data_IF_664997469142
#
_entry.id   IF_664997469142
#
_cell.length_a   1.000
_cell.length_b   1.000
_cell.length_c   1.000
_cell.angle_alpha   90.00
_cell.angle_beta   90.00
_cell.angle_gamma   90.00
#
_symmetry.space_group_name_H-M   'P 1'
#
loop_
_entity.id
_entity.type
_entity.pdbx_description
1 polymer ?
#
# COMPACT_ATOMS: atom_id res chain seq x y z
N UNK A 1 -7.12 17.42 5.05
CA UNK A 1 -8.32 18.30 4.15
C UNK A 1 -7.21 19.34 3.10
N UNK A 2 -6.60 20.04 3.77
CA UNK A 2 -5.74 21.35 2.64
C UNK A 2 -4.56 20.80 1.27
N UNK A 3 -4.14 19.90 1.97
CA UNK A 3 -2.81 19.27 0.49
C UNK A 3 -3.10 19.29 -0.30
N UNK A 4 -3.79 18.19 -0.82
CA UNK A 4 -3.85 17.34 -2.20
C UNK A 4 -4.98 18.52 -3.01
N UNK A 5 -6.36 18.81 -2.73
CA UNK A 5 -6.95 19.86 -2.99
C UNK A 5 -6.06 21.36 -3.30
N UNK A 6 -5.00 21.46 -2.74
CA UNK A 6 -4.33 22.74 -2.71
C UNK A 6 -3.50 22.03 -3.95
N UNK A 7 -3.03 20.67 -3.89
CA UNK A 7 -2.00 21.10 -5.19
C UNK A 7 -2.79 21.25 -6.42
N UNK A 8 -3.92 20.38 -6.85
CA UNK A 8 -5.10 20.32 -7.83
C UNK A 8 -5.33 21.75 -7.97
N UNK A 9 -5.60 22.31 -7.28
CA UNK A 9 -5.68 24.18 -7.20
C UNK A 9 -4.76 24.24 -7.80
N UNK A 10 -3.26 24.29 -7.43
CA UNK A 10 -2.09 24.94 -7.96
C UNK A 10 -1.70 24.72 -9.08
N UNK A 11 -2.15 23.71 -9.91
CA UNK A 11 -2.35 23.29 -11.12
C UNK A 11 -2.87 24.14 -12.01
N UNK A 12 -4.33 24.18 -11.76
CA UNK A 12 -5.88 24.69 -12.41
C UNK A 12 -4.99 26.29 -12.29
N UNK A 13 -5.02 26.84 -11.21
CA UNK A 13 -4.36 28.37 -11.23
C UNK A 13 -3.35 28.34 -11.96
N UNK A 14 -2.45 27.52 -12.22
CA UNK A 14 -1.16 27.79 -13.14
C UNK A 14 -1.49 27.42 -14.40
N UNK A 15 -2.17 26.66 -15.09
CA UNK A 15 -3.02 26.91 -16.56
C UNK A 15 -3.74 27.71 -16.58
N UNK A 16 -4.78 28.10 -15.68
CA UNK A 16 -5.48 29.58 -15.91
C UNK A 16 -4.81 30.80 -16.22
N UNK A 17 -3.76 30.76 -15.24
CA UNK A 17 -2.44 31.93 -15.66
C UNK A 17 -1.37 31.69 -16.94
N UNK A 18 -1.18 30.33 -17.31
CA UNK A 18 -0.62 29.97 -18.73
C UNK A 18 -1.56 31.01 -19.66
N UNK A 19 -3.05 30.31 -19.71
CA UNK A 19 -4.13 31.04 -20.57
C UNK A 19 -4.03 32.23 -20.79
N UNK A 20 -4.27 33.15 -19.67
CA UNK A 20 -4.93 34.41 -19.94
C UNK A 20 -3.26 35.64 -19.80
N UNK A 21 -2.16 35.12 -19.21
CA UNK A 21 -1.60 35.79 -19.01
C UNK A 21 -1.03 36.67 -18.05
N UNK A 22 -2.04 36.59 -16.85
CA UNK A 22 -2.53 37.75 -16.13
C UNK A 22 -1.29 36.82 -14.99
N UNK A 23 -0.82 37.95 -14.14
CA UNK A 23 0.51 38.22 -13.04
C UNK A 23 0.30 37.07 -12.32
N UNK A 24 1.69 36.34 -11.99
CA UNK A 24 1.29 35.54 -10.92
C UNK A 24 0.45 36.19 -9.07
N UNK A 25 0.65 37.44 -8.87
CA UNK A 25 0.04 37.56 -7.79
C UNK A 25 -1.58 38.67 -8.13
N UNK A 26 -1.55 37.74 -8.86
CA UNK A 26 -3.61 38.33 -9.01
C UNK A 26 -4.16 37.58 -8.17
N UNK A 27 -5.26 38.02 -7.46
CA UNK A 27 -6.18 37.59 -6.43
C UNK A 27 -7.33 36.60 -7.46
N UNK A 28 -6.83 34.82 -6.88
CA UNK A 28 -7.60 33.68 -7.51
C UNK A 28 -9.22 34.33 -7.74
N UNK A 29 -9.91 34.81 -6.98
CA UNK A 29 -11.44 35.08 -7.48
C UNK A 29 -11.78 35.66 -8.82
N UNK A 30 -10.28 36.72 -8.87
CA UNK A 30 -10.59 37.39 -10.53
C UNK A 30 -9.91 36.46 -11.39
N UNK A 31 -8.67 35.86 -11.49
CA UNK A 31 -8.38 35.10 -12.26
C UNK A 31 -9.38 33.95 -12.74
N UNK A 32 -10.42 33.40 -11.82
CA UNK A 32 -11.27 32.70 -12.17
C UNK A 32 -12.52 33.01 -12.82
N UNK A 33 -13.00 34.45 -12.51
CA UNK A 33 -13.72 35.33 -13.57
C UNK A 33 -13.14 35.61 -14.88
N UNK A 34 -12.18 35.87 -14.85
CA UNK A 34 -11.42 35.93 -16.29
C UNK A 34 -11.31 35.05 -17.25
N UNK A 35 -10.99 33.72 -16.73
CA UNK A 35 -11.05 32.87 -17.41
C UNK A 35 -11.70 31.82 -17.84
N UNK A 36 -13.17 32.36 -17.63
CA UNK A 36 -14.47 31.57 -17.29
C UNK A 36 -14.29 29.96 -17.07
N UNK A 37 -13.58 29.64 -16.51
CA UNK A 37 -13.06 28.21 -16.29
C UNK A 37 -13.89 27.91 -14.92
N UNK A 38 -14.41 26.72 -14.68
CA UNK A 38 -14.91 26.43 -13.64
C UNK A 38 -14.19 25.80 -12.59
N UNK A 39 -14.62 26.16 -11.58
CA UNK A 39 -13.28 25.96 -10.26
C UNK A 39 -12.82 24.10 -9.99
N UNK A 40 -11.71 24.22 -9.98
CA UNK A 40 -11.40 22.85 -10.14
C UNK A 40 -11.89 22.12 -9.14
N UNK A 41 -12.83 22.10 -8.33
CA UNK A 41 -13.23 21.30 -6.88
C UNK A 41 -14.74 21.23 -7.54
N UNK A 42 -15.40 22.65 -8.01
CA UNK A 42 -16.48 21.44 -8.69
C UNK A 42 -16.66 21.18 -9.97
N UNK A 43 -15.65 21.50 -10.88
CA UNK A 43 -15.53 19.93 -11.62
C UNK A 43 -15.24 18.83 -10.88
N UNK A 44 -14.32 18.48 -9.62
CA UNK A 44 -14.23 17.09 -9.05
C UNK A 44 -15.71 16.68 -8.63
N UNK A 45 -16.64 17.60 -7.62
CA UNK A 45 -17.46 17.24 -7.22
C UNK A 45 -18.88 16.92 -8.27
N UNK A 46 -18.71 17.49 -9.47
CA UNK A 46 -19.55 17.12 -10.39
C UNK A 46 -19.44 15.78 -11.12
N UNK A 47 -18.24 15.43 -11.20
CA UNK A 47 -17.49 14.09 -11.84
C UNK A 47 -17.56 13.06 -10.79
N UNK A 48 -17.51 13.27 -9.19
CA UNK A 48 -18.06 12.56 -8.50
C UNK A 48 -19.08 12.12 -8.35
N UNK A 49 -19.93 13.19 -8.85
CA UNK A 49 -21.86 12.99 -8.95
C UNK A 49 -22.32 12.58 -10.22
N UNK A 50 -21.56 12.29 -12.00
CA UNK A 50 -21.71 11.89 -12.41
C UNK A 50 -21.22 10.18 -12.27
N UNK A 51 -20.31 9.92 -11.40
CA UNK A 51 -19.77 8.54 -11.00
C UNK A 51 -20.57 7.94 -10.26
N UNK A 52 -21.24 8.45 -9.08
CA UNK A 52 -21.71 8.00 -8.28
C UNK A 52 -23.71 7.40 -9.07
N UNK A 53 -23.70 8.47 -10.05
CA UNK A 53 -24.87 8.45 -10.60
C UNK A 53 -24.50 6.50 -11.62
N UNK A 54 -23.60 6.67 -12.20
CA UNK A 54 -23.26 5.59 -13.06
C UNK A 54 -23.66 3.96 -12.24
N UNK A 55 -22.48 4.21 -11.25
CA UNK A 55 -22.69 3.49 -9.89
C UNK A 55 -23.92 2.78 -9.31
N UNK A 56 -24.76 3.27 -9.38
CA UNK A 56 -26.59 3.46 -8.78
C UNK A 56 -27.05 2.57 -9.95
N UNK A 57 -26.61 3.10 -11.45
CA UNK A 57 -27.36 2.50 -12.54
C UNK A 57 -26.44 1.07 -12.81
N UNK A 58 -25.75 0.56 -12.34
CA UNK A 58 -24.63 -0.72 -12.70
C UNK A 58 -26.11 -2.13 -12.40
N UNK A 59 -25.90 -3.05 -13.04
CA UNK A 59 -26.69 -4.08 -13.03
C UNK A 59 -26.51 -5.19 -11.67
N UNK A 60 -27.53 -6.09 -11.06
CA UNK A 60 -26.80 -6.65 -9.68
C UNK A 60 -25.84 -7.35 -10.41
N UNK A 61 -25.65 -7.93 -11.19
CA UNK A 61 -24.68 -9.10 -11.85
C UNK A 61 -23.05 -8.52 -11.96
N UNK A 62 -23.18 -7.10 -11.75
CA UNK A 62 -21.79 -6.66 -12.36
C UNK A 62 -20.73 -6.66 -10.50
N UNK A 63 -19.46 -6.49 -10.73
CA UNK A 63 -19.07 -7.24 -10.02
C UNK A 63 -18.76 -5.74 -8.81
N UNK A 64 -18.80 -4.75 -8.94
CA UNK A 64 -18.70 -3.17 -8.82
C UNK A 64 -20.30 -2.98 -8.05
N UNK A 65 -21.19 -3.69 -8.56
CA UNK A 65 -22.47 -3.71 -8.11
C UNK A 65 -22.91 -4.37 -6.14
N UNK A 66 -21.80 -5.44 -6.56
CA UNK A 66 -21.89 -6.40 -4.99
C UNK A 66 -21.28 -6.11 -4.14
N UNK A 67 -20.17 -5.10 -4.35
CA UNK A 67 -19.50 -4.77 -3.37
C UNK A 67 -20.05 -3.68 -2.47
N UNK A 68 -20.91 -2.58 -3.16
CA UNK A 68 -21.23 -1.51 -2.58
C UNK A 68 -22.82 -1.56 -1.80
N UNK A 69 -22.68 -0.77 -0.98
CA UNK A 69 -23.86 -1.23 0.51
C UNK A 69 -24.94 -1.36 -0.50
N UNK A 70 -25.79 -1.94 0.22
CA UNK A 70 -27.07 -2.23 -0.01
C UNK A 70 -28.44 -0.70 -0.40
N UNK A 71 -28.05 -0.45 0.81
CA UNK A 71 -28.52 0.89 1.63
C UNK A 71 -28.45 1.75 0.83
N UNK A 72 -27.22 1.96 0.03
CA UNK A 72 -26.99 3.19 -1.40
C UNK A 72 -27.75 2.57 -2.39
N UNK A 73 -27.71 1.62 -2.93
CA UNK A 73 -28.46 1.02 -4.25
C UNK A 73 -29.84 1.19 -3.98
N UNK A 74 -30.52 1.00 -2.77
CA UNK A 74 -32.23 0.51 -3.05
C UNK A 74 -32.38 1.28 -1.93
N UNK A 75 -31.49 2.21 -1.15
CA UNK A 75 -32.06 2.93 0.00
C UNK A 75 -32.96 1.86 1.00
N UNK A 76 -33.69 2.57 1.55
CA UNK A 76 -34.76 2.14 2.39
C UNK A 76 -35.52 1.43 1.59
N UNK A 77 -35.89 0.85 0.78
CA UNK A 77 -36.63 -0.31 0.11
C UNK A 77 -36.62 -1.80 0.62
N UNK A 78 -35.39 -2.21 1.83
CA UNK A 78 -35.22 -2.96 2.53
C UNK A 78 -35.26 -2.91 4.07
N UNK A 79 -35.71 -1.84 4.28
CA UNK A 79 -35.88 -1.28 5.90
C UNK A 79 -36.06 -2.29 6.78
N UNK A 80 -36.58 -3.23 6.54
CA UNK A 80 -37.64 -4.28 7.72
C UNK A 80 -36.28 -4.59 8.62
N UNK A 81 -37.12 -4.79 10.15
CA UNK A 81 -36.19 -4.92 10.72
C UNK A 81 -35.98 -6.13 10.54
N UNK A 82 -34.44 -6.33 10.24
CA UNK A 82 -34.12 -8.01 10.19
C UNK A 82 -33.81 -8.38 9.02
N UNK A 83 -34.04 -7.43 7.89
CA UNK A 83 -33.82 -7.97 6.32
C UNK A 83 -32.37 -7.40 5.94
N UNK A 84 -31.65 -6.20 6.75
CA UNK A 84 -31.09 -5.42 6.48
C UNK A 84 -29.43 -6.52 7.50
N UNK A 85 -28.07 -6.90 6.12
CA UNK A 85 -26.84 -7.58 7.11
C UNK A 85 -26.89 -6.11 8.18
N UNK A 86 -26.16 -6.41 9.36
CA UNK A 86 -26.15 -6.06 11.18
C UNK A 86 -25.19 -4.87 10.48
N UNK A 87 -24.34 -4.56 9.84
CA UNK A 87 -23.88 -3.13 9.78
C UNK A 87 -24.00 -2.14 8.69
N UNK A 88 -24.60 -2.39 7.65
CA UNK A 88 -25.42 -1.78 6.12
C UNK A 88 -25.39 -0.13 6.13
N UNK A 89 -25.56 0.50 7.49
CA UNK A 89 -25.96 1.90 7.64
C UNK A 89 -24.56 2.49 8.33
N UNK A 90 -23.74 1.66 8.98
CA UNK A 90 -22.61 2.40 8.91
C UNK A 90 -21.86 3.24 8.05
N UNK A 91 -21.49 3.20 6.79
CA UNK A 91 -20.96 4.39 6.07
C UNK A 91 -21.78 5.33 5.69
N UNK A 92 -23.27 5.67 5.95
CA UNK A 92 -23.86 6.39 6.01
C UNK A 92 -23.75 7.45 7.51
N UNK A 93 -23.71 6.49 8.65
CA UNK A 93 -23.14 7.47 9.86
C UNK A 93 -22.66 8.59 9.41
N UNK A 94 -23.03 9.87 10.14
CA UNK A 94 -22.61 11.13 10.49
C UNK A 94 -21.48 11.35 11.62
N UNK A 95 -21.19 10.24 12.74
CA UNK A 95 -19.97 10.33 13.39
C UNK A 95 -18.93 10.81 13.59
N UNK A 96 -18.96 11.93 14.40
CA UNK A 96 -18.20 13.57 14.49
C UNK A 96 -16.73 13.27 14.05
N UNK A 97 -15.74 11.95 14.00
CA UNK A 97 -14.26 11.75 14.00
C UNK A 97 -13.63 12.29 12.37
N UNK A 98 -14.53 12.98 11.29
CA UNK A 98 -14.56 12.77 9.87
C UNK A 98 -14.39 11.20 9.08
N UNK A 99 -15.40 11.25 8.24
CA UNK A 99 -15.10 12.28 7.13
C UNK A 99 -17.03 13.03 6.36
N UNK A 100 -16.68 14.05 6.48
CA UNK A 100 -18.36 14.74 5.79
C UNK A 100 -18.82 14.59 4.66
N UNK A 101 -18.02 13.80 3.49
CA UNK A 101 -18.75 13.90 2.10
C UNK A 101 -18.57 12.19 1.90
N UNK A 102 -19.97 12.32 0.71
CA UNK A 102 -20.38 11.32 0.89
C UNK A 102 -19.41 10.45 0.06
N UNK A 103 -18.60 10.75 -1.29
CA UNK A 103 -17.45 10.11 -1.67
C UNK A 103 -16.28 9.52 -0.96
N UNK A 104 -16.11 9.84 0.36
CA UNK A 104 -15.12 9.83 0.90
C UNK A 104 -15.63 8.58 2.16
N UNK A 105 -16.87 8.58 2.25
CA UNK A 105 -18.21 7.49 3.04
C UNK A 105 -17.88 6.38 2.77
N UNK A 106 -18.01 6.62 1.38
CA UNK A 106 -18.59 5.22 0.55
C UNK A 106 -16.72 5.03 0.16
N UNK A 107 -15.80 5.48 -0.18
CA UNK A 107 -14.30 4.89 -0.06
C UNK A 107 -13.93 4.24 0.89
N UNK A 108 -14.33 4.60 2.25
CA UNK A 108 -14.08 4.44 3.55
C UNK A 108 -14.24 2.55 3.34
N UNK A 109 -15.63 2.59 3.22
CA UNK A 109 -16.42 1.19 3.45
C UNK A 109 -16.30 0.60 1.90
N UNK A 110 -16.01 0.88 0.91
CA UNK A 110 -15.17 0.01 -0.08
C UNK A 110 -13.70 -0.50 0.49
N UNK A 111 -13.37 0.40 1.04
CA UNK A 111 -11.65 0.03 1.47
C UNK A 111 -11.81 -1.05 2.81
N UNK A 112 -12.71 -1.36 3.52
CA UNK A 112 -12.98 -1.84 4.73
C UNK A 112 -13.37 -3.28 3.80
N UNK A 113 -14.08 -3.24 2.61
CA UNK A 113 -14.99 -4.89 2.18
C UNK A 113 -13.67 -5.39 1.15
N UNK A 114 -12.69 -4.42 0.18
CA UNK A 114 -11.85 -4.89 -0.30
C UNK A 114 -10.88 -5.65 0.37
N UNK A 115 -10.48 -7.20 0.13
CA UNK A 115 -9.26 -7.90 0.54
C UNK A 115 -7.82 -6.83 -0.12
N UNK A 116 -7.76 -5.64 -0.70
CA UNK A 116 -6.50 -5.45 -1.28
C UNK A 116 -6.73 -3.82 -1.48
N UNK A 117 -5.42 -3.03 -1.34
CA UNK A 117 -6.17 -1.61 -1.04
C UNK A 117 -6.06 -0.96 -2.43
N UNK A 118 -7.05 0.21 -2.04
CA UNK A 118 -8.26 0.67 -3.60
C UNK A 118 -6.79 1.70 -3.97
N UNK A 119 -6.06 2.25 -3.45
CA UNK A 119 -5.11 2.99 -3.82
C UNK A 119 -4.48 2.86 -5.31
N UNK A 120 -4.19 1.46 -5.53
CA UNK A 120 -3.43 0.95 -6.71
C UNK A 120 -1.97 1.42 -6.44
N UNK A 121 -1.66 1.14 -6.07
CA UNK A 121 -0.28 1.29 -4.95
C UNK A 121 0.25 2.59 -5.04
N UNK A 122 -0.51 3.55 -5.39
CA UNK A 122 -0.38 5.04 -4.91
C UNK A 122 -0.03 5.46 -3.27
N UNK A 123 0.91 5.36 -2.95
CA UNK A 123 0.94 5.17 -1.45
C UNK A 123 1.11 6.95 -1.21
N UNK A 124 0.34 7.12 -0.12
CA UNK A 124 0.78 8.24 0.21
C UNK A 124 1.33 8.81 1.57
N UNK A 125 2.37 9.74 0.97
CA UNK A 125 3.47 9.79 1.97
C UNK A 125 2.87 10.87 3.33
N UNK A 126 3.03 10.36 4.47
CA UNK A 126 2.53 10.68 5.82
C UNK A 126 3.62 11.29 6.33
N UNK A 127 3.56 12.61 6.47
CA UNK A 127 4.68 13.13 7.50
C UNK A 127 4.77 12.12 9.29
N UNK A 128 5.55 11.29 9.21
CA UNK A 128 5.77 10.88 10.66
C UNK A 128 7.55 10.98 10.72
N UNK A 129 7.65 11.44 12.17
CA UNK A 129 9.00 11.74 12.26
C UNK A 129 9.09 10.36 12.69
N UNK A 130 9.66 9.62 12.07
CA UNK A 130 10.24 8.22 12.35
C UNK A 130 11.83 9.12 13.48
N UNK A 131 12.48 8.30 14.21
CA UNK A 131 13.40 8.33 14.74
C UNK A 131 14.41 7.81 14.58
N UNK A 132 14.23 6.53 13.53
CA UNK A 132 15.66 5.81 12.78
C UNK A 132 14.98 4.28 12.92
N UNK A 133 15.86 3.38 12.21
CA UNK A 133 15.39 1.98 12.08
C UNK A 133 15.51 1.45 13.84
N UNK A 134 14.24 0.78 13.93
CA UNK A 134 14.34 0.06 15.61
C UNK A 134 15.16 -1.07 15.91
N UNK A 135 15.74 -1.98 14.76
CA UNK A 135 16.54 -2.88 14.78
C UNK A 135 18.12 -2.43 14.89
N UNK A 136 18.87 -3.29 14.40
CA UNK A 136 20.10 -3.29 13.93
C UNK A 136 20.28 -3.46 12.68
N UNK A 137 21.18 -2.84 11.83
CA UNK A 137 21.11 -3.08 10.01
C UNK A 137 22.29 -3.59 9.89
N UNK A 138 23.15 -4.21 9.30
CA UNK A 138 24.52 -4.56 8.84
C UNK A 138 23.99 -4.44 7.35
N UNK A 139 25.26 -4.37 7.03
CA UNK A 139 25.65 -3.97 5.73
C UNK A 139 27.56 -4.24 5.65
N UNK A 140 27.81 -5.22 5.40
CA UNK A 140 29.18 -5.41 5.65
C UNK A 140 29.52 -6.17 4.14
N UNK A 141 30.65 -6.23 3.89
CA UNK A 141 31.60 -6.49 2.28
C UNK A 141 31.38 -7.83 2.18
N UNK A 142 31.71 -8.08 0.99
CA UNK A 142 31.03 -9.23 0.17
C UNK A 142 31.16 -10.12 0.60
N UNK A 143 32.45 -10.28 1.04
CA UNK A 143 33.37 -11.56 1.59
C UNK A 143 32.59 -12.42 3.17
N UNK A 144 32.56 -11.01 3.72
CA UNK A 144 32.27 -11.12 5.13
C UNK A 144 30.61 -11.61 5.17
N UNK A 145 29.86 -10.29 4.34
CA UNK A 145 28.31 -11.13 3.93
C UNK A 145 28.21 -12.44 3.51
N UNK A 146 28.84 -13.11 2.63
CA UNK A 146 28.54 -14.23 2.58
C UNK A 146 29.11 -14.96 3.46
N UNK A 147 30.15 -14.81 4.00
CA UNK A 147 30.47 -15.68 4.78
C UNK A 147 29.78 -16.32 6.29
N UNK A 148 29.10 -14.98 6.76
CA UNK A 148 27.96 -14.95 7.81
C UNK A 148 26.80 -15.94 7.61
N UNK A 149 26.74 -15.43 6.29
CA UNK A 149 24.99 -15.47 6.02
C UNK A 149 25.22 -17.30 5.50
N UNK A 150 26.44 -17.97 5.24
CA UNK A 150 26.37 -19.41 5.53
C UNK A 150 26.73 -20.22 7.08
N UNK A 151 26.62 -19.13 8.18
CA UNK A 151 27.33 -19.79 9.31
C UNK A 151 25.90 -19.98 9.82
N UNK A 152 25.87 -20.42 10.51
CA UNK A 152 24.92 -21.04 11.75
C UNK A 152 24.75 -20.21 12.89
N UNK A 153 23.10 -20.16 12.92
CA UNK A 153 23.24 -18.83 14.28
C UNK A 153 21.80 -19.38 15.15
N UNK A 154 21.99 -18.93 16.42
CA UNK A 154 21.10 -18.93 17.45
C UNK A 154 19.64 -17.98 16.89
N UNK A 155 18.95 -18.36 17.28
CA UNK A 155 17.32 -17.85 16.70
C UNK A 155 16.86 -17.79 15.12
N UNK A 156 15.77 -17.23 14.79
CA UNK A 156 15.22 -17.68 13.89
C UNK A 156 15.78 -16.94 12.18
N UNK A 157 16.19 -17.15 11.35
CA UNK A 157 16.84 -16.61 10.09
C UNK A 157 15.85 -16.47 9.07
N UNK A 158 15.24 -15.35 8.48
CA UNK A 158 14.04 -15.07 8.10
C UNK A 158 14.92 -14.74 6.60
N UNK A 159 14.70 -15.09 5.51
CA UNK A 159 15.27 -14.76 3.77
C UNK A 159 14.08 -13.82 3.37
N UNK A 160 14.37 -12.70 2.63
CA UNK A 160 13.42 -11.99 1.93
C UNK A 160 14.11 -11.85 0.33
N UNK A 161 13.17 -11.55 -0.62
CA UNK A 161 13.45 -10.78 -2.12
C UNK A 161 11.85 -10.56 -2.88
N UNK A 162 11.94 -9.92 -3.75
CA UNK A 162 11.34 -9.09 -4.94
C UNK A 162 11.42 -9.56 -5.99
N UNK A 163 10.45 -10.01 -6.97
CA UNK A 163 10.81 -10.34 -8.06
C UNK A 163 9.43 -9.48 -9.14
N UNK A 164 9.92 -9.02 -10.09
CA UNK A 164 9.25 -8.70 -11.12
C UNK A 164 9.52 -9.27 -12.85
N UNK A 165 8.71 -9.85 -12.96
CA UNK A 165 8.33 -10.47 -14.72
C UNK A 165 8.18 -9.65 -15.40
N UNK A 166 8.92 -9.65 -16.44
CA UNK A 166 8.82 -9.21 -17.61
C UNK A 166 6.93 -8.80 -18.15
N UNK A 167 6.10 -9.37 -17.78
CA UNK A 167 4.56 -9.04 -17.66
C UNK A 167 4.16 -8.33 -16.94
N UNK A 168 5.29 -7.51 -16.30
CA UNK A 168 5.31 -6.23 -15.47
C UNK A 168 4.30 -7.08 -14.06
N UNK A 169 4.06 -7.85 -13.68
CA UNK A 169 3.59 -8.29 -12.50
C UNK A 169 4.68 -8.82 -11.45
N UNK A 170 4.55 -8.07 -10.18
CA UNK A 170 5.43 -8.55 -9.20
C UNK A 170 4.91 -9.55 -7.93
N UNK A 171 6.16 -9.79 -7.39
CA UNK A 171 5.70 -10.72 -6.09
C UNK A 171 6.66 -10.68 -5.65
N UNK A 172 6.69 -10.54 -3.95
CA UNK A 172 7.73 -10.72 -2.73
C UNK A 172 7.36 -12.24 -1.86
N UNK A 173 8.79 -13.23 -2.10
CA UNK A 173 8.95 -14.12 -1.18
C UNK A 173 9.54 -13.71 -0.35
N UNK A 174 9.06 -14.66 1.01
CA UNK A 174 10.05 -15.08 2.54
C UNK A 174 10.53 -16.47 2.70
N UNK A 175 11.35 -16.88 2.92
CA UNK A 175 11.71 -18.35 3.40
C UNK A 175 12.19 -18.01 4.72
N UNK A 176 11.77 -19.15 5.36
CA UNK A 176 12.14 -19.40 6.50
C UNK A 176 12.59 -20.62 6.91
N UNK A 177 14.40 -21.13 7.46
CA UNK A 177 14.51 -22.42 8.08
C UNK A 177 14.33 -22.48 9.29
N UNK A 178 13.61 -23.11 9.95
CA UNK A 178 13.14 -23.26 11.08
C UNK A 178 14.24 -23.71 12.37
N UNK A 179 15.17 -24.54 11.82
CA UNK A 179 15.70 -25.72 12.23
C UNK A 179 17.18 -25.88 11.29
N UNK A 180 18.37 -25.93 11.42
CA UNK A 180 19.42 -25.91 10.52
C UNK A 180 19.28 -27.26 9.71
N UNK A 181 19.29 -26.84 8.27
CA UNK A 181 19.21 -28.37 7.73
C UNK A 181 18.04 -28.79 7.72
N UNK A 182 16.53 -28.24 8.42
CA UNK A 182 15.15 -28.86 8.07
C UNK A 182 14.77 -28.26 6.62
N UNK A 183 13.36 -28.56 6.66
CA UNK A 183 12.54 -28.21 5.55
C UNK A 183 12.91 -26.69 5.69
N UNK A 184 12.63 -25.96 4.41
CA UNK A 184 12.12 -24.75 4.56
C UNK A 184 11.03 -24.36 3.98
N UNK A 185 10.30 -23.39 4.46
CA UNK A 185 9.14 -23.34 5.27
C UNK A 185 8.94 -21.55 4.14
N UNK A 186 8.02 -21.57 3.28
CA UNK A 186 7.85 -20.20 2.35
C UNK A 186 6.57 -19.37 2.29
N UNK A 187 6.75 -18.16 2.56
CA UNK A 187 5.40 -16.92 2.14
C UNK A 187 5.49 -16.52 0.98
N UNK A 188 4.53 -16.61 0.26
CA UNK A 188 4.45 -15.97 -1.19
C UNK A 188 3.38 -14.76 -1.41
N UNK A 189 4.23 -13.89 -1.57
CA UNK A 189 2.84 -12.77 -1.25
C UNK A 189 2.94 -12.42 -3.05
N UNK A 190 1.70 -12.63 -3.82
CA UNK A 190 1.74 -11.72 -5.05
C UNK A 190 1.31 -10.31 -5.01
N UNK A 191 1.78 -9.30 -5.99
CA UNK A 191 1.96 -8.02 -5.89
C UNK A 191 1.10 -7.87 -7.30
N UNK A 192 1.38 -8.30 -7.92
CA UNK A 192 -0.17 -7.74 -9.72
C UNK A 192 0.66 -6.99 -10.20
N UNK A 193 0.08 -5.86 -11.26
CA UNK A 193 0.90 -5.13 -11.66
C UNK A 193 0.72 -3.91 -11.02
N UNK A 194 1.92 -3.26 -11.51
CA UNK A 194 1.80 -1.50 -10.92
C UNK A 194 2.67 -1.86 -9.93
N UNK A 195 3.71 -2.58 -9.48
CA UNK A 195 4.62 -2.62 -8.59
C UNK A 195 6.12 -2.68 -9.22
N UNK A 196 7.08 -1.99 -8.88
CA UNK A 196 8.42 -2.05 -9.44
C UNK A 196 8.98 -3.05 -8.22
N UNK A 197 10.46 -3.77 -8.80
CA UNK A 197 11.46 -4.74 -7.43
C UNK A 197 11.04 -4.30 -6.51
N UNK A 198 11.79 -2.72 -6.47
CA UNK A 198 11.78 -2.28 -5.00
C UNK A 198 10.13 -2.12 -4.07
N UNK A 199 9.37 -1.85 -4.62
CA UNK A 199 8.42 -2.28 -3.91
C UNK A 199 7.90 -3.92 -3.50
N UNK A 200 8.47 -4.41 -4.17
CA UNK A 200 8.69 -6.05 -3.52
C UNK A 200 9.69 -6.39 -2.58
N UNK A 201 10.51 -6.37 -2.98
CA UNK A 201 12.01 -6.13 -1.53
C UNK A 201 11.49 -5.70 -0.93
N UNK A 202 10.89 -4.55 -0.65
CA UNK A 202 10.13 -3.59 1.21
C UNK A 202 9.04 -4.79 1.44
N UNK A 203 8.21 -5.52 0.96
CA UNK A 203 7.28 -6.25 0.88
C UNK A 203 7.66 -7.80 1.27
N UNK A 204 8.37 -8.02 0.72
CA UNK A 204 9.55 -9.19 1.23
C UNK A 204 9.28 -9.04 2.85
N UNK A 205 10.35 -7.92 3.03
CA UNK A 205 11.21 -7.57 4.27
C UNK A 205 10.17 -7.20 5.54
N UNK A 206 8.86 -6.18 5.03
CA UNK A 206 7.80 -6.13 5.65
C UNK A 206 7.16 -7.65 5.98
N UNK A 207 6.82 -8.77 5.67
CA UNK A 207 6.07 -9.94 5.52
C UNK A 207 6.83 -10.47 6.50
N UNK A 208 8.62 -10.71 6.18
CA UNK A 208 9.33 -11.93 7.17
C UNK A 208 9.10 -11.07 8.57
N UNK A 209 9.26 -9.96 8.65
CA UNK A 209 9.04 -9.24 10.03
C UNK A 209 7.35 -9.42 10.50
N UNK A 210 6.68 -9.32 9.76
CA UNK A 210 5.35 -9.48 10.45
C UNK A 210 5.40 -11.32 10.65
N UNK A 211 5.45 -11.97 9.66
CA UNK A 211 5.58 -13.25 9.51
C UNK A 211 6.24 -14.13 11.02
N UNK A 212 7.67 -13.02 11.69
CA UNK A 212 8.75 -13.55 12.73
C UNK A 212 7.50 -12.95 14.16
N UNK A 213 6.49 -11.86 13.93
CA UNK A 213 5.73 -11.72 15.02
C UNK A 213 5.09 -12.84 15.36
N UNK A 214 4.03 -13.01 14.50
CA UNK A 214 3.14 -14.50 14.44
C UNK A 214 3.97 -15.81 15.10
N UNK A 215 5.17 -16.38 14.62
CA UNK A 215 5.59 -17.59 15.62
C UNK A 215 6.01 -17.19 16.47
N UNK A 216 6.46 -15.93 17.38
CA UNK A 216 6.87 -15.39 18.47
C UNK A 216 8.23 -16.16 18.89
N UNK A 217 8.85 -16.40 18.27
CA UNK A 217 10.22 -17.02 18.10
C UNK A 217 10.34 -16.36 20.01
N UNK A 218 11.51 -17.50 20.43
CA UNK A 218 12.28 -17.78 21.96
C UNK A 218 13.56 -16.52 21.80
N UNK A 219 14.27 -15.89 20.86
CA UNK A 219 15.63 -15.78 20.62
C UNK A 219 15.20 -14.84 19.60
N UNK A 220 16.76 -14.35 18.63
CA UNK A 220 17.21 -12.92 18.18
C UNK A 220 16.60 -13.74 16.80
N UNK A 221 16.85 -12.71 15.75
CA UNK A 221 15.79 -12.33 14.69
C UNK A 221 16.86 -12.18 13.82
N UNK A 222 16.73 -12.59 12.42
CA UNK A 222 17.29 -12.16 11.54
C UNK A 222 17.17 -12.34 9.71
N UNK A 223 17.02 -11.41 9.56
CA UNK A 223 16.49 -10.98 8.39
C UNK A 223 17.11 -10.99 7.31
N UNK A 224 17.30 -11.12 6.35
CA UNK A 224 18.72 -11.48 5.01
C UNK A 224 17.88 -10.98 3.72
N UNK A 225 18.42 -10.32 3.33
CA UNK A 225 18.23 -9.36 2.06
C UNK A 225 19.46 -8.64 0.52
N UNK A 226 19.06 -8.99 -0.56
CA UNK A 226 20.15 -8.73 -1.23
C UNK A 226 19.83 -6.94 -1.32
N UNK A 227 19.00 -6.41 -1.53
CA UNK A 227 18.17 -4.90 -1.99
C UNK A 227 18.87 -3.53 -1.28
N UNK A 228 19.85 -3.66 -1.20
CA UNK A 228 20.74 -2.29 -1.18
C UNK A 228 19.86 -1.34 -0.89
N UNK A 229 19.16 -0.89 -1.53
CA UNK A 229 18.11 0.42 -1.93
C UNK A 229 16.97 -0.02 -1.01
N UNK A 230 16.17 -0.96 -0.91
CA UNK A 230 15.50 -1.79 0.25
C UNK A 230 16.15 -1.21 1.69
N UNK A 231 17.37 -1.52 1.94
CA UNK A 231 17.97 -1.23 3.23
C UNK A 231 17.87 0.30 3.88
N UNK A 232 18.47 1.08 2.44
CA UNK A 232 18.76 2.70 2.50
C UNK A 232 17.32 3.12 2.98
N UNK A 233 16.60 2.28 2.16
CA UNK A 233 14.88 3.19 2.19
C UNK A 233 14.30 2.83 3.86
N UNK A 234 14.72 1.48 4.38
CA UNK A 234 14.39 1.63 5.59
C UNK A 234 14.95 1.91 7.09
N UNK A 235 16.23 2.61 6.71
CA UNK A 235 17.39 3.86 6.98
C UNK A 235 16.56 5.15 7.46
N UNK A 236 15.81 5.46 6.54
CA UNK A 236 15.58 6.72 5.81
C UNK A 236 14.21 6.76 6.67
N UNK A 237 14.25 7.54 7.46
CA UNK A 237 13.58 8.65 7.84
C UNK A 237 12.36 9.68 7.07
N UNK A 238 12.99 10.04 5.65
CA UNK A 238 12.46 11.05 5.24
C UNK A 238 10.96 10.34 4.54
N UNK A 239 10.02 10.94 4.42
CA UNK A 239 8.74 10.54 3.64
C UNK A 239 9.18 10.11 2.21
N UNK A 240 8.81 9.19 1.65
CA UNK A 240 9.36 8.93 0.37
C UNK A 240 8.97 7.45 -0.60
N UNK A 241 9.01 6.79 -1.43
CA UNK A 241 8.02 6.18 -2.41
C UNK A 241 8.56 4.66 -1.23
N UNK A 242 7.34 3.84 -1.11
CA UNK A 242 7.84 2.65 -0.05
C UNK A 242 7.18 2.64 1.68
N UNK A 243 6.82 4.27 1.94
CA UNK A 243 7.01 4.40 3.38
C UNK A 243 5.97 3.76 4.30
N UNK A 244 4.90 2.61 3.02
CA UNK A 244 4.12 2.50 3.96
C UNK A 244 4.50 0.98 4.14
N UNK A 245 4.97 0.16 3.40
CA UNK A 245 5.94 -1.13 3.77
C UNK A 245 7.08 -0.41 4.76
N UNK A 246 7.85 0.37 4.92
CA UNK A 246 8.48 0.73 6.14
C UNK A 246 8.40 0.76 7.34
N UNK A 247 6.95 1.71 7.25
CA UNK A 247 6.24 1.75 8.61
C UNK A 247 5.42 0.27 9.44
N UNK A 248 5.13 -0.78 8.58
CA UNK A 248 4.44 -1.92 8.41
C UNK A 248 5.69 -2.87 9.20
N UNK A 249 7.24 -2.60 8.40
CA UNK A 249 8.15 -2.99 8.97
C UNK A 249 9.02 -2.60 10.22
N UNK A 250 9.05 -0.96 10.35
CA UNK A 250 9.47 -0.28 11.91
C UNK A 250 8.30 -1.07 13.00
N UNK A 251 6.86 -1.04 12.54
CA UNK A 251 5.98 -1.34 13.56
C UNK A 251 6.16 -2.93 13.85
N UNK A 252 6.81 -3.92 12.98
CA UNK A 252 6.86 -4.77 13.62
C UNK A 252 8.29 -5.05 14.31
N UNK A 253 8.84 -4.80 14.09
CA UNK A 253 10.26 -4.97 14.67
C UNK A 253 9.76 -3.77 16.16
N UNK A 254 9.50 -2.73 16.28
CA UNK A 254 8.96 -1.85 17.60
C UNK A 254 7.84 -3.38 18.29
N UNK A 255 6.98 -3.97 18.07
CA UNK A 255 6.59 -5.09 18.48
C UNK A 255 7.69 -6.03 19.02
N UNK A 256 8.31 -6.39 18.52
CA UNK A 256 9.35 -7.21 18.61
C UNK A 256 10.27 -7.13 19.96
N UNK A 257 10.85 -5.56 19.76
CA UNK A 257 11.61 -5.35 20.72
C UNK A 257 10.56 -5.03 22.01
N UNK A 258 9.17 -4.59 21.92
CA UNK A 258 8.59 -4.77 23.07
C UNK A 258 8.64 -6.14 23.95
N UNK A 259 9.22 -7.59 23.25
CA UNK A 259 9.03 -8.66 24.00
C UNK A 259 10.34 -9.40 23.79
N UNK A 260 11.51 -8.10 23.77
CA UNK A 260 13.26 -8.59 23.99
C UNK A 260 13.52 -9.21 23.01
N UNK A 261 13.14 -8.89 21.67
CA UNK A 261 13.64 -9.79 20.48
C UNK A 261 14.08 -9.27 19.90
N UNK A 262 15.69 -9.24 19.91
CA UNK A 262 16.77 -8.75 19.05
C UNK A 262 16.40 -8.66 17.66
N UNK A 263 16.07 -7.46 16.48
CA UNK A 263 15.72 -8.19 15.30
C UNK A 263 17.61 -7.26 14.82
N UNK A 264 18.18 -8.18 13.80
CA UNK A 264 18.77 -7.81 12.68
C UNK A 264 18.75 -8.00 11.35
N UNK A 265 18.69 -7.19 10.88
CA UNK A 265 18.40 -6.95 9.09
C UNK A 265 19.80 -6.70 8.58
N UNK A 266 20.38 -7.98 7.98
CA UNK A 266 21.76 -7.84 6.77
C UNK A 266 21.66 -7.99 5.49
N UNK A 267 22.50 -7.36 4.98
CA UNK A 267 22.41 -7.61 3.67
C UNK A 267 23.41 -8.73 3.37
N UNK A 268 23.07 -9.62 2.43
CA UNK A 268 23.68 -10.75 1.55
C UNK A 268 23.81 -10.47 0.06
N UNK A 269 25.14 -10.64 -0.43
CA UNK A 269 25.36 -10.37 -2.06
C UNK A 269 24.18 -11.36 -2.62
N UNK A 270 23.80 -11.10 -3.43
CA UNK A 270 22.82 -11.84 -4.53
C UNK A 270 23.44 -12.69 -5.34
N UNK A 271 22.78 -13.70 -5.66
CA UNK A 271 23.17 -14.47 -6.96
C UNK A 271 24.29 -15.39 -6.73
N UNK A 272 24.70 -15.49 -5.10
CA UNK A 272 25.96 -15.71 -4.81
C UNK A 272 26.07 -17.20 -4.65
N UNK A 273 24.76 -18.33 -4.70
CA UNK A 273 24.99 -19.86 -4.35
C UNK A 273 24.27 -19.62 -2.52
N UNK A 274 23.91 -19.07 -2.11
CA UNK A 274 23.20 -18.84 -0.90
C UNK A 274 22.07 -19.70 -1.20
N UNK A 275 22.13 -20.45 -0.40
CA UNK A 275 20.56 -21.33 -0.52
C UNK A 275 19.23 -20.52 -0.02
N UNK A 276 19.32 -19.77 1.15
CA UNK A 276 18.50 -19.29 1.46
C UNK A 276 17.94 -17.96 0.67
N UNK A 277 18.52 -17.48 -0.02
CA UNK A 277 18.78 -16.42 -0.91
C UNK A 277 17.80 -16.98 -1.89
N UNK A 278 18.52 -18.28 -2.80
CA UNK A 278 17.56 -18.67 -4.02
C UNK A 278 16.32 -19.26 -3.83
N UNK A 279 15.98 -19.73 -1.97
CA UNK A 279 14.96 -20.32 -1.91
C UNK A 279 14.08 -19.10 -2.03
N UNK A 280 14.31 -18.07 -1.42
CA UNK A 280 13.53 -16.49 -1.88
C UNK A 280 12.80 -16.16 -2.87
N UNK A 281 14.24 -16.25 -3.86
CA UNK A 281 14.35 -15.76 -5.43
C UNK A 281 13.01 -16.42 -5.86
N UNK A 282 12.84 -17.81 -5.96
CA UNK A 282 11.91 -18.64 -6.66
C UNK A 282 10.95 -18.67 -6.00
N UNK A 283 10.80 -18.47 -4.90
CA UNK A 283 8.98 -18.07 -3.93
C UNK A 283 8.77 -16.49 -4.61
N UNK A 284 9.78 -15.87 -4.69
CA UNK A 284 9.33 -14.44 -5.01
C UNK A 284 8.80 -14.83 -6.65
N UNK A 285 9.28 -15.12 -7.77
CA UNK A 285 9.27 -15.86 -9.04
C UNK A 285 7.86 -16.36 -9.26
N UNK A 286 7.91 -17.27 -8.23
CA UNK A 286 6.48 -18.06 -8.29
C UNK A 286 5.11 -16.82 -7.52
N UNK A 287 5.47 -15.98 -6.73
CA UNK A 287 4.27 -14.80 -6.12
C UNK A 287 4.24 -14.46 -7.45
N UNK A 288 4.95 -13.86 -8.39
CA UNK A 288 4.78 -12.68 -9.37
C UNK A 288 3.66 -13.68 -10.38
N UNK A 289 4.13 -14.65 -10.61
CA UNK A 289 3.39 -15.78 -11.67
C UNK A 289 2.07 -16.09 -11.34
N UNK A 290 1.88 -15.93 -9.99
CA UNK A 290 0.80 -16.28 -9.12
C UNK A 290 -0.92 -15.18 -9.55
N UNK A 291 -1.71 -15.41 -10.08
CA UNK A 291 -2.71 -14.21 -10.05
C UNK A 291 -3.24 -13.75 -8.45
N UNK A 292 -3.09 -12.84 -8.93
CA UNK A 292 -3.65 -11.95 -7.66
C UNK A 292 -5.35 -12.28 -7.17
N UNK A 293 -5.93 -12.39 -6.20
CA UNK A 293 -6.95 -12.63 -5.78
C UNK A 293 -7.73 -11.82 -6.27
N UNK A 294 -8.99 -12.32 -7.31
CA UNK A 294 -10.04 -10.81 -8.09
C UNK A 294 -10.36 -9.63 -7.20
N UNK A 295 -9.43 -9.09 -7.85
CA UNK A 295 -9.63 -8.10 -6.59
C UNK A 295 -9.56 -6.84 -7.73
N UNK A 296 -8.64 -6.29 -9.08
CA UNK A 296 -8.44 -5.13 -9.65
C UNK A 296 -8.32 -5.62 -11.28
N UNK A 297 -7.89 -6.83 -11.47
CA UNK A 297 -7.72 -6.76 -12.96
C UNK A 297 -9.17 -7.04 -13.84
N UNK A 298 -10.38 -7.17 -13.30
CA UNK A 298 -11.62 -7.16 -13.78
C UNK A 298 -11.93 -5.85 -13.11
N UNK A 299 -11.21 -4.88 -12.51
CA UNK A 299 -11.70 -3.26 -12.17
C UNK A 299 -10.63 -2.38 -13.06
N UNK A 300 -9.99 -2.82 -13.73
CA UNK A 300 -9.10 -2.43 -15.16
C UNK A 300 -9.42 -1.57 -16.13
N UNK A 301 -10.79 -2.14 -16.27
CA UNK A 301 -11.62 -1.95 -17.49
C UNK A 301 -12.90 -0.32 -17.09
N UNK A 302 -12.00 -0.05 -16.09
CA UNK A 302 -12.97 1.47 -15.71
C UNK A 302 -12.19 2.62 -15.39
N UNK A 303 -12.36 3.36 -16.59
CA UNK A 303 -11.72 4.72 -17.09
C UNK A 303 -12.30 5.41 -15.44
N UNK A 304 -12.79 5.17 -14.89
CA UNK A 304 -13.38 5.88 -13.63
C UNK A 304 -12.97 5.31 -12.21
N UNK A 305 -11.51 4.87 -11.65
CA UNK A 305 -10.92 4.43 -10.45
C UNK A 305 -9.86 5.94 -10.07
N UNK A 306 -10.42 6.77 -10.97
CA UNK A 306 -9.34 7.95 -10.39
C UNK A 306 -10.02 8.42 -9.38
N UNK A 307 -11.56 8.76 -9.07
CA UNK A 307 -12.09 9.39 -8.33
C UNK A 307 -12.53 8.57 -6.80
N UNK A 308 -12.43 7.36 -6.77
CA UNK A 308 -12.49 6.47 -6.03
C UNK A 308 -11.01 6.35 -5.22
N UNK A 309 -10.04 6.78 -6.09
CA UNK A 309 -8.33 6.78 -5.43
C UNK A 309 -8.38 8.23 -5.01
N UNK A 310 -9.19 9.29 -5.18
CA UNK A 310 -8.86 10.20 -5.11
C UNK A 310 -9.56 10.37 -3.62
N UNK A 311 -10.72 10.10 -3.30
CA UNK A 311 -11.62 9.84 -2.25
C UNK A 311 -11.34 9.38 -1.23
N UNK A 312 -10.81 8.17 -1.54
CA UNK A 312 -10.04 6.47 -0.54
C UNK A 312 -9.03 7.71 0.40
N UNK A 313 -7.49 8.15 -0.93
CA UNK A 313 -6.87 9.00 -0.88
C UNK A 313 -7.24 10.15 0.39
N UNK A 314 -7.70 10.47 0.20
CA UNK A 314 -8.30 11.89 1.13
C UNK A 314 -8.69 11.43 2.51
N UNK A 315 -9.12 10.51 2.94
CA UNK A 315 -9.47 9.26 4.24
C UNK A 315 -8.41 9.33 4.94
N UNK A 316 -7.19 9.10 4.83
CA UNK A 316 -5.95 8.93 5.41
C UNK A 316 -5.10 9.99 5.83
N UNK A 317 -6.33 11.24 5.75
CA UNK A 317 -5.60 11.90 6.41
C UNK A 317 -6.16 12.62 7.16
#
# INVERSE_FOLDING_TARGET
MRKSSGKARKRGHKGSRAITGIFPKTPIGALIRETALEPATALLDARVAQYTARLLTLPDTHPTAQILPVTLRYGDLHAQPGEQPLDDREWASRDNKVPNRLSQRLAKHLAQRLSRDPSGGIERTKQCELKGFPGSIRVLDNEEALTEANQQRPGMTFWSDGSRLDTGRAGAGVALQAVPGGPWEHVEVPMGHGHEVFDAELMGVATALEWALERQPLGPIWVFLDAQNAIDRLRSTRPAPGQALVLRAHRAVEKLAMRDQLVTIQWVPGHSGVVGNEQTDQAAKRAASKPTAPGFEQLQYLNGLSIFRIAYNELKL
#
